data_IF_245427084847
#
_entry.id   IF_245427084847
#
_cell.length_a   1.000
_cell.length_b   1.000
_cell.length_c   1.000
_cell.angle_alpha   90.00
_cell.angle_beta   90.00
_cell.angle_gamma   90.00
#
_symmetry.space_group_name_H-M   'P 1'
#
loop_
_entity.id
_entity.type
_entity.pdbx_description
1 polymer ?
#
# COMPACT_ATOMS: atom_id res chain seq x y z
N UNK A 1 -4.51 12.33 10.43
CA UNK A 1 -5.09 13.71 10.43
C UNK A 1 -3.95 14.32 10.27
N UNK A 2 -3.03 14.59 11.15
CA UNK A 2 -1.60 15.32 10.99
C UNK A 2 -1.26 15.82 9.76
N UNK A 3 -0.92 14.81 9.12
CA UNK A 3 -0.35 14.25 8.18
C UNK A 3 -1.03 15.51 6.68
N UNK A 4 -2.27 15.15 6.70
CA UNK A 4 -3.19 15.97 5.68
C UNK A 4 -3.35 17.63 5.93
N UNK A 5 -3.08 17.75 7.35
CA UNK A 5 -2.83 19.02 7.52
C UNK A 5 -1.60 19.71 7.49
N UNK A 6 -0.66 18.98 7.47
CA UNK A 6 0.57 19.44 6.83
C UNK A 6 0.43 19.91 5.37
N UNK A 7 0.28 18.78 5.14
CA UNK A 7 -0.06 18.65 3.13
C UNK A 7 -0.93 19.84 2.44
N UNK A 8 -1.85 20.23 3.45
CA UNK A 8 -3.20 21.43 3.11
C UNK A 8 -2.51 22.66 3.53
N UNK A 9 -1.34 22.84 4.27
CA UNK A 9 -0.73 24.19 4.83
C UNK A 9 0.07 23.97 3.48
N UNK A 10 0.93 23.43 2.93
CA UNK A 10 1.89 23.66 1.77
C UNK A 10 1.18 23.90 0.17
N UNK A 11 0.22 23.20 0.87
CA UNK A 11 -1.38 23.52 -0.57
C UNK A 11 -1.01 25.07 -0.04
N UNK A 12 -1.62 25.37 0.66
CA UNK A 12 -2.37 26.91 0.99
C UNK A 12 -0.91 28.13 0.67
N UNK A 13 0.42 27.35 1.21
CA UNK A 13 1.92 28.25 0.43
C UNK A 13 1.69 28.59 -0.74
N UNK A 14 1.37 27.86 -1.78
CA UNK A 14 1.67 27.82 -2.88
C UNK A 14 -0.11 28.12 -3.66
N UNK A 15 -0.91 28.86 -2.58
CA UNK A 15 -1.93 29.62 -3.15
C UNK A 15 -2.99 28.44 -3.74
N UNK A 16 -2.67 27.40 -3.32
CA UNK A 16 -4.28 26.44 -3.36
C UNK A 16 -5.03 25.97 -2.09
N UNK A 17 -6.07 26.51 -1.94
CA UNK A 17 -7.04 26.34 -1.10
C UNK A 17 -7.15 24.74 -1.24
N UNK A 18 -7.40 23.91 -0.10
CA UNK A 18 -7.32 22.11 0.33
C UNK A 18 -8.38 21.92 0.86
N UNK A 19 -9.58 21.58 0.68
CA UNK A 19 -10.62 21.00 1.76
C UNK A 19 -9.90 19.30 1.85
N UNK A 20 -10.11 19.07 2.80
CA UNK A 20 -9.86 17.51 3.50
C UNK A 20 -11.48 17.16 3.91
N UNK A 21 -12.22 15.98 3.16
CA UNK A 21 -13.21 15.14 3.49
C UNK A 21 -12.79 13.84 4.07
N UNK A 22 -13.32 13.15 4.91
CA UNK A 22 -13.04 12.26 5.63
C UNK A 22 -14.51 11.76 5.29
N UNK A 23 -14.15 9.98 4.64
CA UNK A 23 -15.03 9.55 4.23
C UNK A 23 -14.79 7.74 5.34
N UNK A 24 -15.93 7.21 5.83
CA UNK A 24 -16.12 5.77 6.76
C UNK A 24 -15.40 4.89 5.24
N UNK A 25 -14.16 3.82 5.61
CA UNK A 25 -13.59 3.35 4.79
C UNK A 25 -14.69 2.63 3.64
N UNK A 26 -15.76 1.81 3.85
CA UNK A 26 -16.82 1.45 2.50
C UNK A 26 -17.29 2.27 1.64
N UNK A 27 -17.31 3.28 2.30
CA UNK A 27 -17.98 4.96 1.91
C UNK A 27 -16.51 4.95 0.73
N UNK A 28 -15.95 5.48 1.30
CA UNK A 28 -14.27 5.51 0.48
C UNK A 28 -13.96 4.34 -0.85
N UNK A 29 -13.88 3.38 -0.41
CA UNK A 29 -14.15 2.27 -1.31
C UNK A 29 -15.22 2.24 -2.12
N UNK A 30 -16.05 2.74 -2.05
CA UNK A 30 -17.11 2.63 -2.85
C UNK A 30 -17.05 3.94 -3.76
N UNK A 31 -16.96 5.39 -3.74
CA UNK A 31 -16.86 6.11 -4.26
C UNK A 31 -15.78 6.50 -5.05
N UNK A 32 -14.52 6.09 -4.37
CA UNK A 32 -13.22 5.91 -5.21
C UNK A 32 -12.94 4.58 -5.96
N UNK A 33 -13.09 3.70 -5.58
CA UNK A 33 -12.17 2.59 -6.25
C UNK A 33 -13.72 1.56 -7.24
N UNK A 34 -14.98 1.75 -6.82
CA UNK A 34 -15.90 1.43 -7.47
C UNK A 34 -16.61 2.38 -8.76
N UNK A 35 -16.94 3.23 -8.37
CA UNK A 35 -17.64 4.30 -8.87
C UNK A 35 -16.84 5.43 -9.60
N UNK A 36 -15.60 5.24 -9.10
CA UNK A 36 -14.30 6.46 -10.11
C UNK A 36 -15.02 7.76 -9.74
N UNK A 37 -16.09 8.55 -8.65
CA UNK A 37 -16.54 9.54 -8.98
C UNK A 37 -15.98 10.55 -8.22
N UNK A 38 -14.47 10.19 -7.91
CA UNK A 38 -13.77 11.28 -7.22
C UNK A 38 -12.59 12.07 -8.56
N UNK A 39 -12.92 13.50 -8.83
CA UNK A 39 -12.24 14.21 -9.37
C UNK A 39 -11.24 15.50 -9.46
N UNK A 40 -11.21 15.21 -8.10
CA UNK A 40 -9.52 16.10 -7.42
C UNK A 40 -8.49 15.15 -6.87
N UNK A 41 -8.08 15.20 -5.49
CA UNK A 41 -7.11 13.85 -4.65
C UNK A 41 -7.52 12.68 -4.28
N UNK A 42 -7.45 11.99 -4.53
CA UNK A 42 -7.67 10.69 -3.03
C UNK A 42 -6.86 10.53 -2.28
N UNK A 43 -6.90 10.19 -1.10
CA UNK A 43 -5.74 9.99 -0.54
C UNK A 43 -5.93 8.52 0.24
N UNK A 44 -4.63 7.43 -0.28
CA UNK A 44 -4.65 6.12 0.18
C UNK A 44 -3.49 5.76 1.17
N UNK A 45 -3.42 4.91 2.07
CA UNK A 45 -2.48 4.14 2.51
C UNK A 45 -2.17 2.76 1.51
N UNK A 46 -1.11 2.68 1.22
CA UNK A 46 -1.02 1.29 0.06
C UNK A 46 -0.06 0.82 1.20
N UNK A 47 0.05 -0.72 1.33
CA UNK A 47 0.73 -1.31 1.66
C UNK A 47 1.24 -2.16 0.68
N UNK A 48 3.00 -2.25 0.29
CA UNK A 48 3.45 -2.64 0.13
C UNK A 48 3.48 -4.04 -0.34
N UNK A 49 2.82 -5.03 0.96
CA UNK A 49 2.77 -6.02 0.79
C UNK A 49 1.42 -6.54 0.85
N UNK A 50 0.46 -5.93 0.55
CA UNK A 50 -0.99 -6.33 -0.07
C UNK A 50 -1.05 -6.95 -1.00
N UNK A 51 -0.08 -7.05 -1.88
CA UNK A 51 0.18 -7.79 -3.03
C UNK A 51 1.07 -8.83 -3.48
N UNK A 52 1.76 -8.54 -2.46
CA UNK A 52 2.87 -9.72 -1.98
C UNK A 52 4.41 -9.18 -2.74
N UNK A 53 5.15 -10.09 -2.81
CA UNK A 53 6.93 -9.42 -3.14
C UNK A 53 7.05 -9.14 -4.63
N UNK A 54 6.07 -9.74 -5.34
CA UNK A 54 5.69 -9.30 -7.02
C UNK A 54 5.44 -7.96 -7.31
N UNK A 55 7.12 -7.52 -7.37
CA UNK A 55 6.97 -5.87 -8.24
C UNK A 55 5.92 -5.69 -9.50
N UNK A 56 5.60 -6.63 -10.39
CA UNK A 56 5.10 -6.46 -11.70
C UNK A 56 3.95 -6.63 -11.39
N UNK A 57 3.11 -6.93 -10.47
CA UNK A 57 1.84 -6.50 -9.89
C UNK A 57 1.29 -5.15 -9.13
N UNK A 58 2.97 -4.25 -9.15
CA UNK A 58 2.62 -3.01 -8.62
C UNK A 58 1.77 -2.28 -9.90
N UNK A 59 2.55 -2.55 -10.87
CA UNK A 59 2.22 -1.76 -12.21
C UNK A 59 0.93 -1.80 -12.54
N UNK A 60 0.35 -2.86 -12.65
CA UNK A 60 -1.52 -3.15 -12.74
C UNK A 60 -1.88 -1.79 -11.90
N UNK A 61 -1.43 -0.88 -10.70
CA UNK A 61 -2.08 -0.18 -10.01
C UNK A 61 -2.55 1.29 -11.07
N UNK A 62 -1.58 1.11 -11.93
CA UNK A 62 -1.71 2.51 -13.07
C UNK A 62 -2.21 2.22 -14.29
N UNK A 63 -2.06 0.63 -14.51
CA UNK A 63 -2.18 -0.28 -16.10
C UNK A 63 -3.39 -0.07 -16.17
N UNK A 64 -3.88 1.00 -17.90
CA UNK A 64 -5.19 1.05 -18.49
C UNK A 64 -6.42 0.12 -18.17
N UNK A 65 -7.45 -0.08 -17.45
CA UNK A 65 -8.47 -0.53 -17.79
C UNK A 65 -8.22 -1.58 -16.26
N UNK A 66 -7.39 -1.80 -15.61
CA UNK A 66 -7.33 -2.62 -14.34
C UNK A 66 -8.42 -1.83 -13.41
N UNK A 67 -9.03 -2.66 -12.51
CA UNK A 67 -9.46 -2.64 -11.56
C UNK A 67 -9.46 -1.89 -10.30
N UNK A 68 -8.03 -1.92 -10.56
CA UNK A 68 -6.91 -1.65 -9.12
C UNK A 68 -6.58 0.25 -9.83
N UNK A 69 -6.81 0.63 -10.86
CA UNK A 69 -6.43 1.62 -11.41
C UNK A 69 -7.03 3.00 -10.74
N UNK A 70 -7.15 3.05 -10.02
CA UNK A 70 -8.14 3.87 -9.07
C UNK A 70 -7.64 5.53 -9.50
N UNK A 71 -6.28 5.86 -9.89
CA UNK A 71 -5.97 7.05 -10.61
C UNK A 71 -6.37 7.34 -11.75
N UNK A 72 -6.95 6.23 -12.46
CA UNK A 72 -7.31 6.68 -14.15
C UNK A 72 -6.77 6.75 -14.90
N UNK A 73 -5.58 6.76 -14.64
CA UNK A 73 -4.25 6.89 -15.69
C UNK A 73 -4.55 6.26 -16.93
N UNK A 74 -4.66 6.52 -17.73
CA UNK A 74 -4.75 5.78 -19.44
C UNK A 74 -3.59 6.31 -20.11
N UNK A 75 -2.61 5.52 -20.09
CA UNK A 75 -1.13 5.97 -20.86
C UNK A 75 -0.15 4.94 -21.51
N UNK A 76 -0.30 4.76 -22.37
CA UNK A 76 0.42 3.53 -23.61
C UNK A 76 1.62 3.39 -23.28
N UNK A 77 2.48 4.10 -22.58
CA UNK A 77 3.95 4.57 -22.64
C UNK A 77 4.12 3.65 -21.39
N UNK A 78 3.28 3.82 -20.43
CA UNK A 78 3.22 3.03 -18.86
C UNK A 78 2.90 1.54 -19.23
N UNK A 79 1.44 0.99 -20.08
CA UNK A 79 1.34 0.11 -20.03
C UNK A 79 2.08 -0.79 -20.91
N UNK A 80 3.09 -0.35 -21.11
CA UNK A 80 3.83 -1.43 -21.90
C UNK A 80 4.95 -1.70 -21.45
N UNK A 81 5.42 -1.23 -20.30
CA UNK A 81 6.13 -1.91 -19.61
C UNK A 81 5.94 -2.76 -18.91
N UNK A 82 4.77 -3.51 -18.61
CA UNK A 82 4.16 -4.79 -17.78
C UNK A 82 4.63 -6.23 -18.78
N UNK A 83 3.84 -5.68 -20.32
CA UNK A 83 4.64 -6.60 -20.89
C UNK A 83 5.86 -6.87 -20.84
N UNK A 84 6.59 -5.85 -21.07
CA UNK A 84 7.94 -5.83 -21.21
C UNK A 84 8.70 -6.19 -19.81
N UNK A 85 8.34 -6.13 -18.73
CA UNK A 85 8.63 -6.62 -17.66
C UNK A 85 8.60 -8.62 -17.70
N UNK A 86 7.59 -8.87 -18.23
CA UNK A 86 7.24 -10.42 -18.56
C UNK A 86 8.01 -10.99 -19.35
N UNK A 87 8.27 -10.34 -20.49
CA UNK A 87 9.23 -11.41 -21.30
C UNK A 87 10.36 -11.14 -21.39
N UNK A 88 10.66 -10.35 -19.95
CA UNK A 88 12.38 -10.21 -19.60
C UNK A 88 13.31 -11.54 -19.73
N UNK A 89 14.01 -11.61 -20.60
CA UNK A 89 15.05 -12.77 -20.67
C UNK A 89 15.72 -12.91 -19.38
N UNK A 90 16.08 -12.24 -18.56
CA UNK A 90 16.64 -12.67 -17.17
C UNK A 90 16.12 -11.91 -16.32
N UNK A 91 16.55 -11.88 -14.83
CA UNK A 91 16.12 -11.34 -13.91
C UNK A 91 16.81 -9.43 -13.48
N UNK A 92 17.48 -9.15 -14.51
CA UNK A 92 18.52 -8.08 -14.25
C UNK A 92 18.05 -7.24 -15.79
N UNK A 93 17.37 -7.75 -16.67
CA UNK A 93 16.66 -7.30 -17.51
C UNK A 93 15.38 -6.61 -17.28
N UNK A 94 14.82 -7.82 -16.51
CA UNK A 94 13.04 -7.54 -15.40
C UNK A 94 13.16 -6.00 -14.91
N UNK A 95 14.59 -6.33 -13.80
CA UNK A 95 14.85 -5.09 -12.84
C UNK A 95 14.72 -4.02 -13.44
N UNK A 96 15.54 -3.62 -14.86
CA UNK A 96 15.81 -2.60 -15.14
C UNK A 96 14.70 -2.31 -15.84
N UNK A 97 13.53 -3.07 -16.67
CA UNK A 97 12.39 -2.41 -17.25
C UNK A 97 11.67 -1.92 -15.61
N UNK A 98 11.42 -2.12 -14.70
CA UNK A 98 10.73 -2.13 -13.39
C UNK A 98 11.28 -0.86 -13.12
N UNK A 99 12.82 -0.41 -12.95
CA UNK A 99 13.53 0.71 -12.83
C UNK A 99 13.09 2.04 -13.32
N UNK A 100 13.29 1.73 -14.88
CA UNK A 100 12.25 2.57 -15.54
C UNK A 100 11.08 2.95 -15.66
N UNK A 101 10.03 1.68 -15.09
CA UNK A 101 8.59 2.10 -15.34
C UNK A 101 8.25 3.12 -14.08
N UNK A 102 9.27 2.92 -12.27
CA UNK A 102 9.12 3.69 -11.69
C UNK A 102 9.76 4.88 -11.58
N UNK A 103 10.71 5.18 -12.54
CA UNK A 103 11.22 6.43 -13.04
C UNK A 103 10.27 6.96 -13.75
N UNK A 104 9.17 6.39 -14.62
CA UNK A 104 8.41 6.96 -16.01
C UNK A 104 7.22 7.57 -14.84
N UNK A 105 6.76 6.78 -14.02
CA UNK A 105 5.83 7.28 -12.70
C UNK A 105 6.26 8.49 -12.06
N UNK A 106 7.41 8.53 -11.67
CA UNK A 106 7.80 9.84 -10.87
C UNK A 106 7.81 10.78 -11.56
N UNK A 107 8.27 10.72 -13.49
CA UNK A 107 8.69 12.02 -14.09
C UNK A 107 7.21 12.42 -14.37
N UNK A 108 6.34 11.53 -14.75
CA UNK A 108 4.49 11.95 -15.05
C UNK A 108 3.98 12.21 -13.76
N UNK A 109 4.50 12.16 -12.64
CA UNK A 109 3.38 13.05 -11.68
C UNK A 109 2.28 12.12 -11.23
N UNK A 110 2.26 11.41 -12.02
CA UNK A 110 0.74 10.46 -11.90
C UNK A 110 0.34 10.02 -10.29
N UNK A 111 0.89 10.60 -9.40
CA UNK A 111 0.93 10.16 -7.95
C UNK A 111 1.60 11.46 -6.73
N UNK A 112 1.09 11.94 -5.96
CA UNK A 112 1.89 12.35 -5.35
C UNK A 112 2.42 11.73 -3.91
N UNK A 113 3.77 11.13 -3.85
CA UNK A 113 4.10 9.93 -2.44
C UNK A 113 4.16 10.82 -1.10
N UNK A 114 3.59 10.42 -0.58
CA UNK A 114 4.09 10.76 0.97
C UNK A 114 4.64 10.01 1.69
N UNK A 115 4.91 10.58 3.02
CA UNK A 115 5.76 9.81 3.80
C UNK A 115 5.03 8.64 4.32
N UNK A 116 5.66 7.67 4.20
CA UNK A 116 5.58 5.83 4.99
C UNK A 116 5.88 6.42 6.15
N UNK A 117 4.71 5.86 7.08
CA UNK A 117 4.60 5.81 8.46
C UNK A 117 5.62 4.95 8.96
N UNK A 118 6.48 4.88 10.00
CA UNK A 118 6.62 3.79 10.66
C UNK A 118 5.80 2.85 11.87
N UNK A 119 5.71 1.74 11.31
CA UNK A 119 5.01 1.26 11.92
C UNK A 119 5.43 0.28 13.12
N UNK A 120 5.08 -0.06 14.52
CA UNK A 120 5.28 -0.76 15.36
C UNK A 120 4.37 -2.15 15.82
N UNK A 121 4.86 -3.22 16.20
CA UNK A 121 3.73 -4.26 16.92
C UNK A 121 3.84 -4.05 18.16
N UNK A 122 2.94 -4.06 19.03
CA UNK A 122 2.81 -4.33 20.13
C UNK A 122 2.18 -5.61 20.50
N UNK A 123 3.28 -6.67 21.45
CA UNK A 123 2.60 -8.07 21.64
C UNK A 123 2.79 -8.30 22.85
N UNK A 124 1.80 -9.01 23.81
CA UNK A 124 2.16 -9.27 24.73
C UNK A 124 3.21 -10.41 25.11
N UNK A 125 4.19 -10.23 26.68
CA UNK A 125 5.13 -11.78 26.48
C UNK A 125 4.88 -12.52 26.45
N UNK A 126 3.44 -13.32 27.09
CA UNK A 126 3.17 -14.61 26.89
C UNK A 126 3.09 -14.86 25.69
N UNK A 127 2.86 -14.19 24.47
CA UNK A 127 3.42 -14.71 23.12
C UNK A 127 4.68 -15.27 22.97
N UNK A 128 4.36 -16.46 22.40
CA UNK A 128 5.36 -17.13 21.96
C UNK A 128 5.85 -17.32 20.48
N UNK A 129 6.80 -17.66 19.77
CA UNK A 129 7.33 -18.06 18.36
C UNK A 129 7.31 -17.19 17.21
N UNK A 130 6.37 -15.70 18.03
CA UNK A 130 7.19 -14.52 17.51
C UNK A 130 8.08 -13.81 17.66
N UNK A 131 9.47 -13.48 16.34
CA UNK A 131 10.25 -12.91 16.33
C UNK A 131 9.92 -11.12 15.68
N UNK A 132 9.42 -10.67 15.51
CA UNK A 132 8.93 -9.41 15.21
C UNK A 132 9.23 -9.63 13.16
N UNK A 133 8.29 -10.87 13.09
CA UNK A 133 7.40 -11.16 11.46
C UNK A 133 7.01 -9.98 11.05
N UNK A 134 7.21 -9.36 10.00
CA UNK A 134 6.70 -8.50 9.39
C UNK A 134 5.39 -8.77 8.63
N UNK A 135 4.35 -8.49 8.60
CA UNK A 135 3.57 -8.67 8.74
C UNK A 135 2.48 -9.60 9.11
N UNK A 136 3.58 -10.36 10.09
CA UNK A 136 2.23 -11.31 10.91
C UNK A 136 0.57 -11.10 11.48
N UNK A 137 0.98 -9.88 12.15
CA UNK A 137 0.27 -9.62 12.97
C UNK A 137 -1.05 -8.23 11.83
N UNK A 138 -0.37 -7.38 10.93
CA UNK A 138 -1.07 -6.46 10.22
C UNK A 138 -2.03 -6.88 9.40
N UNK A 139 -3.04 -7.40 9.68
CA UNK A 139 -4.62 -7.49 9.21
C UNK A 139 -5.11 -6.43 8.21
N UNK A 140 -4.44 -5.23 8.45
CA UNK A 140 -5.11 -3.90 8.26
C UNK A 140 -5.08 -3.64 6.98
N UNK A 141 -4.30 -4.47 5.97
CA UNK A 141 -3.86 -4.05 4.53
C UNK A 141 -4.73 -5.07 3.53
N UNK A 142 -5.48 -5.95 4.40
CA UNK A 142 -6.70 -6.81 3.79
C UNK A 142 -6.31 -8.21 3.06
N UNK A 143 -4.94 -8.18 2.94
CA UNK A 143 -4.35 -9.88 2.57
C UNK A 143 -4.22 -10.72 3.41
N UNK A 144 -5.03 -11.66 3.21
CA UNK A 144 -5.33 -12.68 3.69
C UNK A 144 -4.86 -13.79 3.79
N UNK A 145 -3.51 -13.73 3.08
CA UNK A 145 -2.55 -15.29 2.07
C UNK A 145 -1.28 -14.62 3.41
N UNK A 146 -0.94 -14.02 3.53
CA UNK A 146 0.31 -13.72 4.96
C UNK A 146 -0.41 -14.29 6.22
N UNK A 147 -1.63 -13.91 6.47
CA UNK A 147 -1.91 -14.13 8.12
C UNK A 147 -2.16 -15.83 8.35
N UNK A 148 -2.12 -16.59 7.15
CA UNK A 148 -2.77 -18.39 7.56
C UNK A 148 -1.39 -18.86 8.50
N UNK A 149 -0.31 -18.43 7.49
CA UNK A 149 0.60 -19.23 7.54
C UNK A 149 1.40 -19.09 9.21
N UNK A 150 1.56 -18.03 9.89
CA UNK A 150 2.37 -17.22 11.28
C UNK A 150 1.28 -17.76 12.76
N UNK A 151 -0.01 -17.74 12.25
CA UNK A 151 -0.86 -17.52 13.59
C UNK A 151 -0.33 -19.13 14.27
N UNK A 152 -0.46 -20.19 12.92
CA UNK A 152 0.17 -21.54 13.41
C UNK A 152 1.61 -22.01 14.34
N UNK A 153 2.13 -21.10 14.39
CA UNK A 153 3.44 -21.52 15.08
C UNK A 153 3.02 -20.50 16.53
N UNK A 154 2.06 -19.75 17.04
CA UNK A 154 2.23 -18.80 17.70
C UNK A 154 1.76 -19.83 18.69
N UNK A 155 2.24 -19.44 19.67
CA UNK A 155 1.70 -20.08 21.24
C UNK A 155 1.61 -19.31 22.38
N UNK A 156 0.75 -19.37 23.51
CA UNK A 156 0.75 -18.81 24.46
C UNK A 156 1.14 -19.64 25.59
N UNK A 157 2.35 -19.18 26.64
CA UNK A 157 2.93 -19.22 27.74
C UNK A 157 1.77 -18.85 28.95
N UNK A 158 1.00 -20.31 29.06
CA UNK A 158 0.17 -20.27 30.29
C UNK A 158 0.27 -19.64 31.31
N UNK A 159 1.67 -20.18 32.32
CA UNK A 159 2.25 -19.83 33.22
C UNK A 159 2.74 -18.66 33.65
N UNK A 160 3.77 -17.94 32.04
CA UNK A 160 3.69 -16.78 32.15
C UNK A 160 2.72 -15.52 32.41
N UNK A 161 1.42 -16.06 31.40
CA UNK A 161 0.80 -15.06 31.63
C UNK A 161 -0.11 -15.37 32.68
N UNK A 162 -0.19 -16.23 34.00
CA UNK A 162 -1.16 -16.50 35.33
C UNK A 162 -0.12 -15.91 36.21
N UNK A 163 1.07 -15.68 35.91
CA UNK A 163 2.68 -15.18 36.66
C UNK A 163 2.31 -13.54 36.39
N UNK A 164 1.88 -13.24 35.49
CA UNK A 164 1.22 -11.76 35.35
C UNK A 164 -0.22 -11.18 35.47
N UNK A 165 -0.79 -12.23 36.21
CA UNK A 165 -1.70 -11.55 36.58
C UNK A 165 -3.36 -12.07 35.65
N UNK A 166 -2.74 -12.19 34.30
CA UNK A 166 -4.16 -12.43 33.63
C UNK A 166 -4.77 -13.87 33.48
#
# INVERSE_FOLDING_TARGET
>A
MVLLDIVRQYFKDVGIDMEIRTLESTEWIKYVLTERKHDQLAQRTVSPLGHGYEPIRQLSRLHTGYSSNYLMVSDPVFDAFQPAAIAAPDEQARKKVLRDANEYVARQHFSISLLSPGSFTVYQPWLKGFHGQFGAVCSAAGSPQMLFFYPARFWIDRDLKKKMGH
#
